data_IF_033080265778
#
_entry.id   IF_033080265778
#
_cell.length_a   1.000
_cell.length_b   1.000
_cell.length_c   1.000
_cell.angle_alpha   90.00
_cell.angle_beta   90.00
_cell.angle_gamma   90.00
#
_symmetry.space_group_name_H-M   'P 1'
#
loop_
_entity.id
_entity.type
_entity.pdbx_description
1 polymer ?
#
# COMPACT_ATOMS: atom_id res chain seq x y z
N UNK A 1 35.38 -41.70 24.75
CA UNK A 1 35.29 -40.82 26.01
C UNK A 1 35.33 -39.49 25.22
N UNK A 2 33.83 -38.40 25.50
CA UNK A 2 34.12 -37.17 25.56
C UNK A 2 34.42 -36.64 24.68
N UNK A 3 33.77 -35.47 24.17
CA UNK A 3 32.97 -34.46 24.58
C UNK A 3 32.00 -34.38 23.64
N UNK A 4 30.62 -33.95 24.32
CA UNK A 4 29.37 -33.32 23.32
C UNK A 4 30.40 -31.66 23.09
N UNK A 5 29.85 -30.72 22.06
CA UNK A 5 30.13 -29.80 21.75
C UNK A 5 28.38 -29.42 20.71
N UNK A 6 27.37 -29.57 21.13
CA UNK A 6 26.20 -28.88 20.81
C UNK A 6 26.82 -27.37 20.83
N UNK A 7 26.33 -26.86 19.49
CA UNK A 7 26.27 -25.27 18.80
C UNK A 7 25.41 -25.67 18.15
N UNK A 8 24.15 -25.64 18.31
CA UNK A 8 22.85 -24.80 17.52
C UNK A 8 23.05 -23.84 18.28
N UNK A 9 23.91 -22.80 17.42
CA UNK A 9 23.51 -21.10 17.37
C UNK A 9 22.28 -20.71 16.06
N UNK A 10 21.28 -21.16 17.29
CA UNK A 10 20.40 -19.65 16.96
C UNK A 10 20.10 -19.20 15.54
N UNK A 11 19.65 -19.91 14.43
CA UNK A 11 18.56 -19.29 13.74
C UNK A 11 17.80 -17.97 14.83
N UNK A 12 17.39 -16.69 14.29
CA UNK A 12 16.43 -15.83 14.76
C UNK A 12 15.42 -16.57 14.33
N UNK A 13 14.41 -17.39 15.06
CA UNK A 13 13.38 -17.40 15.34
C UNK A 13 12.70 -15.70 15.75
N UNK A 14 12.15 -15.11 14.51
CA UNK A 14 11.55 -13.83 14.97
C UNK A 14 9.94 -14.55 14.61
N UNK A 15 9.85 -15.98 15.44
CA UNK A 15 8.23 -15.92 15.17
C UNK A 15 7.72 -15.34 16.72
N UNK A 16 7.31 -13.98 16.57
CA UNK A 16 6.47 -13.57 17.31
C UNK A 16 5.84 -12.81 16.66
N UNK A 17 4.73 -12.44 15.86
CA UNK A 17 3.41 -12.00 15.66
C UNK A 17 2.29 -12.95 15.12
N UNK A 18 1.60 -13.76 15.64
CA UNK A 18 0.52 -14.51 15.33
C UNK A 18 -0.70 -13.47 16.44
N UNK A 19 -1.04 -12.66 15.28
CA UNK A 19 -2.20 -11.25 15.77
C UNK A 19 -2.43 -9.85 14.83
N UNK A 20 -3.31 -9.67 14.23
CA UNK A 20 -3.82 -8.95 13.30
C UNK A 20 -3.32 -8.76 12.30
N UNK A 21 -3.36 -9.37 10.80
CA UNK A 21 -3.19 -8.92 9.57
C UNK A 21 -4.83 -8.23 9.76
N UNK A 22 -4.94 -6.63 9.41
CA UNK A 22 -5.79 -5.98 8.74
C UNK A 22 -5.28 -4.00 9.37
N UNK A 23 -4.36 -3.63 9.48
CA UNK A 23 -4.09 -2.75 9.96
C UNK A 23 -4.43 -1.21 9.02
N UNK A 24 -5.10 -0.80 8.42
CA UNK A 24 -5.90 -0.20 7.20
C UNK A 24 -4.92 1.23 7.05
N UNK A 25 -4.12 1.42 8.11
CA UNK A 25 -3.58 3.04 8.28
C UNK A 25 -2.14 1.68 8.13
N UNK A 26 -0.86 1.95 7.19
CA UNK A 26 0.57 1.77 7.69
C UNK A 26 1.10 2.11 9.01
N UNK A 27 0.48 1.71 10.03
CA UNK A 27 0.79 1.59 11.72
C UNK A 27 1.07 0.26 11.79
N UNK A 28 2.19 -0.57 12.03
CA UNK A 28 2.59 0.47 13.53
C UNK A 28 4.11 0.48 13.02
N UNK A 29 4.87 1.33 12.89
CA UNK A 29 6.08 1.68 13.24
C UNK A 29 6.18 1.78 14.81
N UNK A 30 5.90 0.93 15.86
CA UNK A 30 5.07 1.07 17.24
C UNK A 30 6.40 2.22 17.87
N UNK A 31 6.70 3.09 17.21
CA UNK A 31 7.53 4.18 18.45
C UNK A 31 8.67 3.87 19.08
N UNK A 32 9.41 2.64 18.83
CA UNK A 32 10.56 1.98 19.18
C UNK A 32 12.00 2.77 18.02
N UNK A 33 12.66 3.90 17.64
CA UNK A 33 13.55 3.98 16.75
C UNK A 33 13.24 2.70 15.28
N UNK A 34 13.07 3.60 14.10
CA UNK A 34 13.21 2.86 12.81
C UNK A 34 14.14 1.82 12.68
N UNK A 35 13.96 0.77 12.21
CA UNK A 35 15.16 -0.53 11.84
C UNK A 35 15.89 0.65 11.34
N UNK A 36 17.72 0.38 11.38
CA UNK A 36 18.51 1.11 10.76
C UNK A 36 18.82 0.54 9.15
N UNK A 37 18.05 -0.50 8.63
CA UNK A 37 17.82 -1.16 7.14
C UNK A 37 17.00 -0.24 6.47
N UNK A 38 15.51 0.65 7.26
CA UNK A 38 14.93 1.69 6.54
C UNK A 38 15.13 2.62 6.33
N UNK A 39 16.34 3.38 6.96
CA UNK A 39 16.86 4.40 6.24
C UNK A 39 18.63 4.50 5.99
N UNK A 40 19.44 3.76 6.58
CA UNK A 40 20.60 3.42 6.27
C UNK A 40 21.39 1.37 6.03
N UNK A 41 22.47 2.15 5.53
CA UNK A 41 23.41 0.85 5.22
C UNK A 41 24.37 0.58 6.19
N UNK A 42 24.33 1.86 7.03
CA UNK A 42 25.38 1.49 8.51
C UNK A 42 24.50 0.18 9.16
N UNK A 43 25.77 -0.41 10.02
CA UNK A 43 25.13 -1.27 11.13
C UNK A 43 25.26 -1.11 12.28
N UNK A 44 25.44 0.50 12.91
CA UNK A 44 26.13 0.75 13.99
C UNK A 44 24.82 2.19 14.42
N UNK A 45 24.90 2.02 15.28
CA UNK A 45 24.21 3.82 15.96
C UNK A 45 25.06 4.55 16.41
N UNK A 46 25.15 5.97 16.56
CA UNK A 46 24.25 7.30 15.44
C UNK A 46 24.39 6.43 14.08
N UNK A 47 23.98 6.44 13.15
CA UNK A 47 23.45 5.88 11.37
C UNK A 47 23.01 7.36 11.05
N UNK A 48 23.69 7.26 9.84
CA UNK A 48 23.31 8.42 9.02
C UNK A 48 22.23 8.31 7.83
N UNK A 49 21.53 9.15 7.53
CA UNK A 49 20.33 8.99 7.04
C UNK A 49 20.83 9.17 5.20
N UNK A 50 20.67 7.54 4.55
CA UNK A 50 20.99 7.43 2.83
C UNK A 50 19.80 7.45 2.55
N UNK A 51 19.76 8.14 1.69
CA UNK A 51 18.66 8.42 0.85
C UNK A 51 17.96 7.29 -0.03
N UNK A 52 19.44 6.64 -0.87
CA UNK A 52 18.94 5.15 -1.34
C UNK A 52 18.33 4.42 -0.53
N UNK A 53 18.96 4.29 0.79
CA UNK A 53 18.55 3.14 1.22
C UNK A 53 16.48 3.49 1.58
N UNK A 54 16.65 4.60 2.24
CA UNK A 54 14.89 5.25 2.45
C UNK A 54 14.40 4.64 1.10
N UNK A 55 14.82 5.44 -0.11
CA UNK A 55 13.91 5.02 -1.35
C UNK A 55 13.83 3.22 -1.67
N UNK A 56 14.74 2.32 -1.24
CA UNK A 56 14.86 0.69 -1.31
C UNK A 56 13.49 0.75 -0.21
N UNK A 57 13.69 1.09 1.06
CA UNK A 57 12.89 0.67 2.03
C UNK A 57 11.55 1.18 1.77
N UNK A 58 10.95 2.62 0.60
CA UNK A 58 9.98 3.16 0.35
C UNK A 58 9.44 1.71 -0.34
N UNK A 59 10.26 1.77 -1.59
CA UNK A 59 9.82 0.42 -2.20
C UNK A 59 9.26 -0.72 -2.51
N UNK A 60 10.81 -1.16 -1.70
CA UNK A 60 10.37 -3.09 -0.70
C UNK A 60 9.62 -3.26 0.90
N UNK A 61 9.95 -2.59 1.24
CA UNK A 61 9.34 -2.56 2.91
C UNK A 61 8.54 -1.48 3.28
N UNK A 62 7.66 -0.83 2.86
CA UNK A 62 7.32 0.36 3.49
C UNK A 62 6.43 0.20 4.60
N UNK A 63 5.56 -1.12 4.36
CA UNK A 63 4.86 -1.39 6.04
C UNK A 63 5.92 -1.36 7.26
N UNK A 64 6.94 -2.44 7.31
CA UNK A 64 7.78 -2.75 8.10
C UNK A 64 8.61 -1.94 8.57
N UNK A 65 8.89 -0.70 7.41
CA UNK A 65 9.19 0.89 7.87
C UNK A 65 7.97 1.55 8.23
N UNK A 66 7.17 1.45 8.10
CA UNK A 66 6.19 2.51 8.36
C UNK A 66 6.30 3.51 7.33
N UNK A 67 6.62 3.80 6.10
CA UNK A 67 6.86 4.50 5.28
C UNK A 67 5.75 4.42 4.05
N UNK A 68 4.54 3.79 4.31
CA UNK A 68 3.78 3.99 3.21
C UNK A 68 3.00 5.56 3.15
N UNK A 69 2.80 6.45 3.85
CA UNK A 69 2.68 8.02 3.39
C UNK A 69 3.85 8.65 2.43
N UNK A 70 4.71 7.76 1.77
CA UNK A 70 5.91 7.99 0.53
C UNK A 70 5.90 7.01 0.11
N UNK A 71 4.70 6.04 -0.35
CA UNK A 71 4.49 5.66 -1.57
C UNK A 71 3.89 5.91 -2.35
N UNK A 72 3.90 5.72 -3.53
CA UNK A 72 2.80 6.49 -4.59
C UNK A 72 1.58 6.82 -4.39
N UNK A 73 1.00 5.40 -3.68
CA UNK A 73 -0.11 4.87 -3.69
C UNK A 73 -0.73 5.71 -2.40
N UNK A 74 0.05 6.44 -1.47
CA UNK A 74 -0.96 6.87 -0.25
C UNK A 74 0.02 8.45 -0.38
N UNK A 75 0.95 9.28 -1.31
CA UNK A 75 1.32 10.31 -1.63
C UNK A 75 0.87 11.28 -2.24
N UNK A 76 -0.70 11.41 -1.85
CA UNK A 76 -1.25 12.54 -2.06
C UNK A 76 -2.42 13.10 -0.52
N UNK A 77 -2.98 14.10 -0.73
CA UNK A 77 -4.29 14.50 -0.32
C UNK A 77 -6.02 13.83 -0.20
N UNK A 78 -6.23 13.91 0.93
CA UNK A 78 -7.71 13.48 0.63
C UNK A 78 -8.17 14.73 0.59
N UNK A 79 -9.16 15.12 -0.01
CA UNK A 79 -10.19 16.35 -0.25
C UNK A 79 -10.72 17.18 1.46
N UNK A 80 -10.18 18.17 1.26
CA UNK A 80 -10.63 19.01 2.38
C UNK A 80 -12.19 18.93 2.89
N UNK A 81 -12.82 18.77 2.33
CA UNK A 81 -14.89 18.60 1.95
C UNK A 81 -14.99 17.49 1.51
N UNK A 82 -14.66 15.61 1.72
CA UNK A 82 -15.21 15.11 1.30
C UNK A 82 -16.45 14.59 1.81
N UNK A 83 -17.39 13.58 1.16
CA UNK A 83 -18.71 13.36 1.51
C UNK A 83 -18.78 12.05 2.40
N UNK A 84 -17.30 11.70 2.97
CA UNK A 84 -17.33 10.74 3.81
C UNK A 84 -16.02 11.55 4.91
N UNK A 85 -16.07 11.41 6.03
CA UNK A 85 -15.04 11.79 7.03
C UNK A 85 -14.22 10.34 6.65
N UNK A 86 -13.05 10.78 5.57
CA UNK A 86 -11.84 9.91 5.78
C UNK A 86 -11.10 9.29 6.87
N UNK A 87 -11.50 9.72 8.11
CA UNK A 87 -10.48 9.26 9.94
C UNK A 87 -11.51 7.99 9.67
N UNK A 88 -12.64 8.04 9.57
CA UNK A 88 -13.75 6.52 9.50
C UNK A 88 -13.52 5.31 8.94
N UNK A 89 -13.03 5.58 7.76
CA UNK A 89 -12.60 4.59 6.86
C UNK A 89 -11.78 3.17 7.27
N UNK A 90 -12.82 2.18 6.98
CA UNK A 90 -11.93 0.86 7.07
C UNK A 90 -11.81 0.31 5.85
N UNK A 91 -10.82 -0.90 5.80
CA UNK A 91 -10.24 -1.61 4.75
C UNK A 91 -11.30 -2.31 3.75
N UNK A 92 -11.88 -3.19 4.72
CA UNK A 92 -13.15 -3.55 3.59
C UNK A 92 -14.01 -2.56 3.61
N UNK A 93 -14.00 -1.41 3.76
CA UNK A 93 -14.73 -0.05 3.08
C UNK A 93 -13.43 0.37 1.58
N UNK A 94 -12.49 0.21 1.95
CA UNK A 94 -11.57 0.64 0.66
C UNK A 94 -11.97 -0.55 0.01
N UNK A 95 -12.09 -1.54 0.17
CA UNK A 95 -12.17 -3.11 -0.68
C UNK A 95 -13.71 -3.34 -0.92
N UNK A 96 -14.47 -2.59 -0.87
CA UNK A 96 -15.85 -2.67 -1.09
C UNK A 96 -16.80 -2.06 -2.34
N UNK A 97 -16.92 -2.91 -3.18
CA UNK A 97 -17.58 -2.23 -4.80
C UNK A 97 -18.41 -0.86 -4.31
N UNK A 98 -18.98 -0.71 -3.16
CA UNK A 98 -20.13 -0.03 -3.04
C UNK A 98 -19.26 1.36 -2.68
N UNK A 99 -18.17 1.12 -2.20
CA UNK A 99 -17.65 2.55 -1.50
C UNK A 99 -15.99 3.06 -2.55
N UNK A 100 -15.43 2.37 -2.81
CA UNK A 100 -14.42 1.93 -3.46
C UNK A 100 -14.33 3.18 -4.44
N UNK A 101 -15.01 3.58 -6.07
CA UNK A 101 -15.11 4.63 -5.92
C UNK A 101 -15.08 6.20 -5.44
N UNK A 102 -16.08 6.13 -4.77
CA UNK A 102 -16.29 7.54 -3.66
C UNK A 102 -14.80 7.37 -2.65
N UNK A 103 -14.68 6.53 -2.03
CA UNK A 103 -13.35 6.78 -1.68
C UNK A 103 -12.08 6.97 -2.21
N UNK A 104 -12.07 6.50 -3.78
CA UNK A 104 -10.79 7.16 -5.02
C UNK A 104 -11.19 8.59 -4.96
N UNK A 105 -12.16 8.95 -4.85
CA UNK A 105 -12.26 10.42 -5.22
C UNK A 105 -11.84 11.26 -3.85
N UNK A 106 -12.65 11.07 -3.08
CA UNK A 106 -12.74 11.70 -1.90
C UNK A 106 -11.41 11.27 -0.53
N UNK A 107 -11.12 10.21 -0.51
CA UNK A 107 -10.22 9.94 0.67
C UNK A 107 -8.81 8.86 -0.24
N UNK A 108 -8.30 9.42 -1.20
CA UNK A 108 -7.13 8.34 -2.08
C UNK A 108 -6.03 7.91 -0.60
N UNK A 109 -5.60 9.23 -0.07
CA UNK A 109 -4.77 8.82 0.81
C UNK A 109 -4.98 7.65 1.90
N UNK A 110 -6.20 7.54 1.88
CA UNK A 110 -6.96 6.46 3.35
C UNK A 110 -6.59 5.13 2.89
N UNK A 111 -7.13 5.44 1.60
CA UNK A 111 -7.23 3.98 1.24
C UNK A 111 -6.10 3.33 -0.35
N UNK A 112 -4.92 4.48 -0.09
CA UNK A 112 -4.10 4.18 -1.34
C UNK A 112 -4.29 3.99 -2.34
N UNK A 113 -5.12 5.33 -2.77
CA UNK A 113 -6.00 5.35 -4.30
C UNK A 113 -4.88 6.87 -5.19
N UNK A 114 -3.97 7.15 -4.51
CA UNK A 114 -3.22 8.59 -5.19
C UNK A 114 -2.89 8.15 -6.40
N UNK A 115 -2.08 7.08 -7.02
CA UNK A 115 -1.68 6.87 -8.23
C UNK A 115 -2.72 6.74 -9.54
N UNK A 116 -4.13 6.25 -8.75
CA UNK A 116 -4.94 5.75 -10.08
C UNK A 116 -6.08 7.01 -10.37
N UNK A 117 -5.53 7.86 -9.87
CA UNK A 117 -6.33 9.27 -10.36
C UNK A 117 -7.60 9.77 -10.65
N UNK A 118 -8.09 8.76 -9.81
CA UNK A 118 -9.84 8.57 -10.04
C UNK A 118 -10.76 7.50 -10.87
N UNK A 119 -9.37 6.89 -11.70
CA UNK A 119 -9.69 5.67 -12.37
C UNK A 119 -9.31 4.09 -12.07
N UNK A 120 -10.19 3.77 -11.33
CA UNK A 120 -9.88 2.70 -10.14
C UNK A 120 -10.80 1.29 -11.01
N UNK A 121 -10.69 0.37 -10.34
CA UNK A 121 -11.76 -0.78 -10.63
C UNK A 121 -12.43 -0.88 -9.24
N UNK A 122 -14.28 -1.22 -9.71
CA UNK A 122 -14.86 -1.18 -8.52
C UNK A 122 -14.80 -2.45 -7.54
N UNK A 123 -14.29 -3.47 -8.19
CA UNK A 123 -14.04 -4.53 -7.55
C UNK A 123 -12.81 -5.19 -7.51
N UNK A 124 -11.85 -5.48 -6.61
CA UNK A 124 -10.65 -6.21 -6.36
C UNK A 124 -10.34 -7.37 -7.68
N UNK A 125 -9.70 -7.73 -8.15
CA UNK A 125 -8.82 -8.86 -8.51
C UNK A 125 -9.67 -9.21 -10.20
N UNK A 126 -9.74 -7.91 -10.57
CA UNK A 126 -9.43 -8.22 -12.26
C UNK A 126 -8.41 -7.91 -12.80
N UNK A 127 -7.38 -7.86 -12.07
CA UNK A 127 -5.67 -8.12 -12.37
C UNK A 127 -5.36 -9.16 -12.98
N UNK A 128 -6.26 -10.35 -11.91
CA UNK A 128 -5.99 -11.95 -11.94
C UNK A 128 -6.01 -12.69 -13.26
N UNK A 129 -7.14 -11.78 -13.86
CA UNK A 129 -7.87 -12.09 -15.54
C UNK A 129 -8.02 -10.92 -16.66
N UNK A 130 -6.86 -10.60 -17.20
CA UNK A 130 -6.97 -9.57 -17.94
C UNK A 130 -7.69 -9.92 -19.30
N UNK A 131 -7.97 -11.01 -19.47
CA UNK A 131 -9.14 -11.45 -20.97
C UNK A 131 -10.36 -11.19 -20.47
N UNK A 132 -10.98 -10.94 -19.68
CA UNK A 132 -12.16 -10.53 -19.09
C UNK A 132 -12.04 -9.33 -19.83
N UNK A 133 -11.24 -8.62 -20.49
CA UNK A 133 -11.68 -7.01 -20.82
C UNK A 133 -11.97 -7.22 -22.52
N UNK A 134 -11.69 -8.18 -23.10
CA UNK A 134 -11.70 -9.14 -24.62
C UNK A 134 -12.71 -9.95 -24.82
N UNK A 135 -13.53 -10.65 -23.69
CA UNK A 135 -14.36 -11.74 -23.50
C UNK A 135 -15.84 -10.76 -24.63
N UNK A 136 -16.68 -11.34 -25.16
CA UNK A 136 -17.68 -11.20 -25.62
C UNK A 136 -18.89 -11.43 -24.56
N UNK A 137 -19.63 -10.03 -24.21
CA UNK A 137 -20.79 -9.97 -23.57
C UNK A 137 -20.27 -9.59 -21.77
N UNK A 138 -19.13 -9.93 -21.82
CA UNK A 138 -18.16 -9.23 -20.81
C UNK A 138 -18.63 -7.34 -20.34
N UNK A 139 -18.84 -6.62 -21.72
CA UNK A 139 -18.76 -5.70 -21.70
C UNK A 139 -19.28 -4.44 -20.83
N UNK A 140 -20.13 -4.96 -20.18
CA UNK A 140 -21.51 -3.98 -19.36
C UNK A 140 -20.40 -4.22 -18.22
N UNK A 141 -20.30 -5.92 -17.71
CA UNK A 141 -18.87 -6.01 -16.57
C UNK A 141 -17.48 -5.27 -16.67
N UNK A 142 -16.89 -5.34 -17.18
CA UNK A 142 -15.69 -4.68 -17.57
C UNK A 142 -15.43 -3.10 -17.73
N UNK A 143 -17.18 -1.96 -17.76
CA UNK A 143 -17.12 -1.18 -18.13
C UNK A 143 -18.00 -0.53 -16.81
N UNK A 144 -18.59 -1.29 -15.75
CA UNK A 144 -18.64 -1.07 -14.46
C UNK A 144 -17.10 -1.79 -13.40
N UNK A 145 -16.87 -2.66 -13.32
CA UNK A 145 -16.23 -3.38 -12.67
C UNK A 145 -15.06 -3.23 -12.24
N UNK A 146 -14.21 -3.06 -13.86
CA UNK A 146 -12.83 -3.73 -14.06
C UNK A 146 -12.21 -2.18 -15.13
N UNK A 147 -12.78 -1.28 -14.77
CA UNK A 147 -12.73 0.15 -15.87
C UNK A 147 -11.16 0.41 -15.84
N UNK A 148 -10.34 -0.05 -14.60
CA UNK A 148 -9.09 0.81 -14.55
C UNK A 148 -7.90 -0.86 -15.63
N UNK A 149 -7.88 -1.76 -14.91
CA UNK A 149 -7.78 -2.88 -15.76
C UNK A 149 -7.74 -3.02 -17.09
N UNK A 150 -8.93 -2.90 -17.60
CA UNK A 150 -9.50 -3.20 -19.19
C UNK A 150 -9.64 -1.47 -19.81
N UNK A 151 -8.49 -0.53 -19.18
CA UNK A 151 -8.22 0.67 -19.49
C UNK A 151 -9.71 1.57 -20.26
N UNK A 152 -10.69 1.56 -19.34
CA UNK A 152 -12.27 2.12 -19.69
C UNK A 152 -12.65 3.10 -19.02
N UNK A 153 -11.64 3.96 -18.20
CA UNK A 153 -11.60 4.97 -17.39
C UNK A 153 -12.23 6.07 -18.58
N UNK A 154 -13.34 6.33 -18.52
CA UNK A 154 -13.62 7.93 -19.35
C UNK A 154 -12.94 9.09 -18.58
N UNK A 155 -11.89 9.62 -19.16
CA UNK A 155 -11.24 10.60 -18.70
C UNK A 155 -11.54 11.45 -17.87
N UNK A 156 -11.47 12.06 -17.03
CA UNK A 156 -11.55 13.44 -15.99
C UNK A 156 -9.82 13.28 -15.26
N UNK A 157 -9.29 12.90 -15.67
CA UNK A 157 -7.50 12.79 -15.17
C UNK A 157 -7.27 14.21 -14.54
N UNK A 158 -7.87 13.77 -13.40
CA UNK A 158 -7.05 14.60 -12.26
C UNK A 158 -5.44 14.51 -12.51
N UNK A 159 -4.64 15.89 -12.56
CA UNK A 159 -3.68 15.40 -12.96
C UNK A 159 -2.65 14.31 -12.07
N UNK A 160 -1.89 13.87 -12.39
CA UNK A 160 -1.02 13.00 -11.73
C UNK A 160 -0.09 13.98 -10.62
N UNK A 161 -0.29 13.15 -9.59
CA UNK A 161 0.33 14.34 -7.68
C UNK A 161 1.99 14.45 -8.48
N UNK A 162 1.99 15.70 -8.65
CA UNK A 162 3.16 15.70 -9.13
C UNK A 162 4.35 15.29 -7.93
N UNK A 163 4.99 13.95 -8.66
CA UNK A 163 6.51 14.28 -7.35
C UNK A 163 7.41 15.10 -7.12
N UNK A 164 7.37 15.28 -5.91
CA UNK A 164 7.96 16.56 -5.55
C UNK A 164 9.48 16.62 -5.84
N UNK A 165 9.34 17.57 -5.82
CA UNK A 165 11.49 17.99 -6.47
C UNK A 165 11.86 18.20 -5.43
#
# INVERSE_FOLDING_TARGET
MISLFFLAFLAPKSSAYIGLYNDLNCTMFNGTSRPLMCYTLDTATPAAIYRDAQATAVATCPRTCGLCCRTSAFMCKNLIYPRIDCNTITRAQCQSPVWRQILAEDCPARCGFCDLNGCIDAVPGCENDPSICHTIGMEQFVNQNCRRTCNRCSVSTQPPCAAGK
#
